data_IF_879787224099
#
_entry.id   IF_879787224099
#
_cell.length_a   1.000
_cell.length_b   1.000
_cell.length_c   1.000
_cell.angle_alpha   90.00
_cell.angle_beta   90.00
_cell.angle_gamma   90.00
#
_symmetry.space_group_name_H-M   'P 1'
#
loop_
_entity.id
_entity.type
_entity.pdbx_description
1 polymer ?
#
# COMPACT_ATOMS: atom_id res chain seq x y z
N UNK A 1 11.17 -10.93 -11.33
CA UNK A 1 11.57 -9.42 -10.96
C UNK A 1 10.52 -8.99 -10.13
N UNK A 2 11.09 -8.42 -9.02
CA UNK A 2 10.28 -7.87 -8.14
C UNK A 2 10.97 -6.47 -7.81
N UNK A 3 9.49 -5.83 -8.22
CA UNK A 3 9.41 -4.15 -8.59
C UNK A 3 9.66 -3.50 -7.24
N UNK A 4 10.63 -2.77 -6.77
CA UNK A 4 10.98 -2.04 -5.78
C UNK A 4 10.01 -0.76 -5.89
N UNK A 5 9.08 -0.81 -5.22
CA UNK A 5 8.12 0.30 -4.85
C UNK A 5 8.57 1.60 -4.44
N UNK A 6 9.79 1.58 -3.61
CA UNK A 6 10.69 2.52 -3.20
C UNK A 6 11.55 3.31 -3.87
N UNK A 7 11.76 2.44 -5.07
CA UNK A 7 12.12 2.96 -6.06
C UNK A 7 11.52 3.28 -7.68
N UNK A 8 10.47 3.00 -7.58
CA UNK A 8 9.40 3.19 -8.04
C UNK A 8 8.63 4.85 -7.73
N UNK A 9 8.60 4.96 -6.39
CA UNK A 9 8.57 5.74 -5.95
C UNK A 9 9.23 7.25 -6.45
N UNK A 10 10.40 7.01 -6.00
CA UNK A 10 11.51 8.22 -6.41
C UNK A 10 11.33 8.55 -7.85
N UNK A 11 11.61 7.42 -8.59
CA UNK A 11 11.34 7.94 -10.38
C UNK A 11 9.86 8.81 -10.70
N UNK A 12 9.03 7.88 -10.30
CA UNK A 12 7.73 8.59 -10.84
C UNK A 12 7.30 9.60 -9.97
N UNK A 13 7.66 10.19 -8.71
CA UNK A 13 7.57 11.57 -7.72
C UNK A 13 6.49 11.18 -6.94
N UNK A 14 6.07 9.77 -6.46
CA UNK A 14 4.96 9.08 -6.20
C UNK A 14 5.21 9.52 -4.27
N UNK A 15 4.14 10.51 -3.63
CA UNK A 15 4.52 10.36 -2.12
C UNK A 15 3.85 9.54 -1.59
N UNK A 16 2.64 9.11 -1.90
CA UNK A 16 1.25 8.58 -1.11
C UNK A 16 1.07 7.29 -1.94
N UNK A 17 1.02 6.11 -1.30
CA UNK A 17 0.21 4.39 -1.83
C UNK A 17 -1.10 4.71 -1.48
N UNK A 18 -1.74 4.37 -1.65
CA UNK A 18 -3.31 3.38 -1.32
C UNK A 18 -3.07 1.38 -1.43
N UNK A 19 -3.16 1.46 -0.40
CA UNK A 19 -2.92 0.11 -0.04
C UNK A 19 -4.22 -0.62 -0.16
N UNK A 20 -4.69 -1.13 -1.52
CA UNK A 20 -6.62 -1.17 -1.05
C UNK A 20 -6.75 -3.13 -1.31
N UNK A 21 -7.66 -3.01 -0.01
CA UNK A 21 -8.25 -4.41 -0.92
C UNK A 21 -9.97 -4.21 -1.26
N UNK A 22 -10.68 -5.70 -1.68
CA UNK A 22 -11.93 -5.58 -1.74
C UNK A 22 -12.40 -6.54 -0.73
N UNK A 23 -13.55 -5.92 0.34
CA UNK A 23 -14.01 -6.72 1.10
C UNK A 23 -14.95 -8.11 0.51
N UNK A 24 -16.06 -8.67 0.91
CA UNK A 24 -17.05 -9.57 0.78
C UNK A 24 -18.23 -8.30 0.27
N UNK A 25 -18.65 -7.97 0.40
CA UNK A 25 -19.92 -7.02 -0.34
C UNK A 25 -19.59 -6.47 -1.52
N UNK A 26 -17.98 -6.46 -1.54
CA UNK A 26 -17.35 -5.48 -3.07
C UNK A 26 -16.79 -3.92 -2.63
N UNK A 27 -16.80 -3.88 -1.45
CA UNK A 27 -16.64 -2.48 -0.95
C UNK A 27 -15.00 -2.43 -0.88
N UNK A 28 -14.02 -1.35 -1.54
CA UNK A 28 -12.66 -0.85 -1.42
C UNK A 28 -12.43 -0.18 0.06
N UNK A 29 -11.83 -0.67 0.71
CA UNK A 29 -11.30 -0.55 1.61
C UNK A 29 -9.79 0.12 1.82
N UNK A 30 -9.05 1.22 1.94
CA UNK A 30 -7.57 1.46 1.61
C UNK A 30 -7.05 1.74 2.97
N UNK A 31 -5.41 1.91 2.89
CA UNK A 31 -4.73 2.36 3.47
C UNK A 31 -3.72 3.64 2.98
N UNK A 32 -4.13 4.94 3.45
CA UNK A 32 -3.11 5.57 2.76
C UNK A 32 -1.86 5.76 3.41
N UNK A 33 -0.90 5.34 2.93
CA UNK A 33 0.67 4.88 3.20
C UNK A 33 1.99 5.88 2.40
N UNK A 34 2.28 6.75 3.46
CA UNK A 34 3.27 8.10 2.60
C UNK A 34 4.80 6.70 1.83
N UNK A 35 4.80 7.44 1.62
CA UNK A 35 6.16 6.41 0.69
C UNK A 35 7.41 6.42 1.18
N UNK A 36 7.98 7.31 2.14
CA UNK A 36 8.73 6.44 3.29
C UNK A 36 8.55 5.44 3.88
N UNK A 37 7.58 4.61 4.31
CA UNK A 37 6.79 3.53 4.57
C UNK A 37 6.41 2.25 3.58
N UNK A 38 6.91 2.46 2.34
CA UNK A 38 6.06 1.98 1.36
C UNK A 38 7.06 0.37 1.53
N UNK A 39 7.99 0.22 1.78
CA UNK A 39 9.17 -1.13 1.57
C UNK A 39 8.83 -1.89 2.55
N UNK A 40 8.63 -1.51 3.91
CA UNK A 40 8.07 -1.90 5.13
C UNK A 40 6.71 -2.81 4.84
N UNK A 41 5.92 -2.05 4.00
CA UNK A 41 4.19 -2.52 3.85
C UNK A 41 4.55 -3.25 2.41
N UNK A 42 5.20 -3.74 1.68
CA UNK A 42 5.51 -4.09 0.32
C UNK A 42 6.02 -6.00 1.07
N UNK A 43 6.58 -5.63 1.98
CA UNK A 43 6.98 -6.79 3.02
C UNK A 43 6.18 -7.36 3.25
N UNK A 44 5.76 -6.58 4.36
CA UNK A 44 4.48 -7.16 5.68
C UNK A 44 3.47 -7.17 5.32
N UNK A 45 3.40 -6.57 3.95
CA UNK A 45 1.50 -5.86 4.15
C UNK A 45 0.58 -4.54 5.10
N UNK A 46 -0.08 -4.34 4.93
CA UNK A 46 -0.52 -2.86 5.67
C UNK A 46 -1.65 -3.41 6.60
N UNK A 47 -1.34 -3.13 8.01
CA UNK A 47 -2.19 -3.38 8.84
C UNK A 47 -3.85 -2.99 9.02
N UNK A 48 -4.72 -3.91 8.69
CA UNK A 48 -6.36 -3.48 9.03
C UNK A 48 -7.38 -4.21 10.21
N UNK A 49 -7.67 -3.95 10.65
CA UNK A 49 -8.74 -4.20 11.66
C UNK A 49 -9.79 -5.09 10.23
N UNK A 50 -10.17 -6.22 10.45
CA UNK A 50 -10.70 -7.23 9.74
C UNK A 50 -12.04 -6.94 9.72
N UNK A 51 -12.38 -6.94 11.15
CA UNK A 51 -14.22 -6.68 11.34
C UNK A 51 -14.89 -5.48 11.66
N UNK A 52 -14.36 -4.03 11.05
CA UNK A 52 -14.57 -3.01 10.63
C UNK A 52 -14.92 -2.55 9.62
#
# INVERSE_FOLDING_TARGET
MSISLAEAAKEKGIRYFLISFTDLFGVVRSKLVPAAAIAGMQKNGAGFAGFA
#
